data_IF_195967073837
#
_entry.id   IF_195967073837
#
_cell.length_a   1.000
_cell.length_b   1.000
_cell.length_c   1.000
_cell.angle_alpha   90.00
_cell.angle_beta   90.00
_cell.angle_gamma   90.00
#
_symmetry.space_group_name_H-M   'P 1'
#
loop_
_entity.id
_entity.type
_entity.pdbx_description
1 polymer ?
#
# COMPACT_ATOMS: atom_id res chain seq x y z
N UNK A 1 -16.57 2.32 26.86
CA UNK A 1 -17.49 3.65 26.58
C UNK A 1 -18.87 3.08 25.43
N UNK A 2 -20.27 3.93 25.18
CA UNK A 2 -21.61 3.38 24.76
C UNK A 2 -21.02 3.71 23.34
N UNK A 3 -19.73 4.75 23.29
CA UNK A 3 -20.13 5.23 21.58
C UNK A 3 -18.80 4.13 21.20
N UNK A 4 -17.88 3.30 22.12
CA UNK A 4 -17.05 2.19 21.51
C UNK A 4 -15.43 3.47 21.39
N UNK A 5 -15.60 4.38 22.06
CA UNK A 5 -14.46 5.31 21.42
C UNK A 5 -13.49 5.29 23.03
N UNK A 6 -12.50 5.13 22.61
CA UNK A 6 -11.20 5.00 24.13
C UNK A 6 -11.04 5.95 24.44
N UNK A 7 -11.06 5.62 26.26
CA UNK A 7 -10.88 7.00 26.80
C UNK A 7 -9.92 6.03 27.62
N UNK A 8 -8.60 6.84 27.76
CA UNK A 8 -7.49 6.21 28.63
C UNK A 8 -7.05 7.55 29.76
N UNK A 9 -7.01 6.67 30.58
CA UNK A 9 -6.86 7.62 32.14
C UNK A 9 -5.65 7.36 32.77
N UNK A 10 -4.96 6.26 31.84
CA UNK A 10 -3.64 5.28 32.54
C UNK A 10 -2.36 6.02 31.84
N UNK A 11 -2.92 6.82 30.56
CA UNK A 11 -1.45 8.01 30.05
C UNK A 11 -0.91 6.88 28.97
N UNK A 12 -0.06 6.95 28.25
CA UNK A 12 0.66 5.87 27.19
C UNK A 12 1.26 4.69 27.11
N UNK A 13 0.61 3.67 25.99
CA UNK A 13 1.09 2.37 26.90
C UNK A 13 0.90 1.85 24.84
N UNK A 14 1.89 0.75 24.52
CA UNK A 14 2.18 0.67 23.27
C UNK A 14 0.94 -0.41 23.08
N UNK A 15 0.09 0.03 21.74
CA UNK A 15 -0.81 -0.98 21.46
C UNK A 15 -0.90 -1.97 20.07
N UNK A 16 -1.76 -3.12 20.30
CA UNK A 16 -2.13 -3.78 19.02
C UNK A 16 -3.67 -3.62 18.67
N UNK A 17 -3.87 -2.92 17.61
CA UNK A 17 -5.00 -2.66 17.04
C UNK A 17 -5.69 -3.75 15.68
N UNK A 18 -6.15 -4.82 16.56
CA UNK A 18 -6.51 -6.12 15.35
C UNK A 18 -7.27 -5.64 14.59
N UNK A 19 -7.78 -6.18 13.68
CA UNK A 19 -9.53 -5.90 12.70
C UNK A 19 -9.31 -6.94 11.89
N UNK A 20 -10.44 -7.85 11.74
CA UNK A 20 -10.50 -8.46 10.21
C UNK A 20 -11.37 -7.44 9.02
N UNK A 21 -11.23 -7.57 8.46
CA UNK A 21 -11.56 -7.17 6.93
C UNK A 21 -12.79 -6.99 7.10
N UNK A 22 -13.27 -8.05 6.71
CA UNK A 22 -14.90 -8.37 6.68
C UNK A 22 -15.59 -8.67 8.39
N UNK A 23 -15.85 -7.19 8.93
CA UNK A 23 -16.58 -7.29 10.23
C UNK A 23 -17.60 -7.07 10.03
N UNK A 24 -18.36 -8.64 10.51
CA UNK A 24 -19.56 -9.29 11.01
C UNK A 24 -20.02 -8.30 12.13
N UNK A 25 -19.62 -6.98 12.26
CA UNK A 25 -20.50 -6.00 13.12
C UNK A 25 -21.98 -6.24 13.34
N UNK A 26 -23.30 -6.73 14.59
CA UNK A 26 -24.22 -6.43 14.44
C UNK A 26 -24.95 -4.96 13.81
N UNK A 27 -26.04 -4.65 12.50
CA UNK A 27 -26.67 -3.29 12.78
C UNK A 27 -26.71 -2.68 13.81
N UNK A 28 -26.36 -1.01 13.75
CA UNK A 28 -26.92 -0.72 14.54
C UNK A 28 -25.80 -0.34 15.95
N UNK A 29 -24.79 -1.32 15.76
CA UNK A 29 -23.41 -1.12 16.65
C UNK A 29 -22.20 -0.57 16.27
N UNK A 30 -21.41 0.65 16.62
CA UNK A 30 -20.68 1.38 16.63
C UNK A 30 -18.96 0.53 16.56
N UNK A 31 -18.48 -0.91 17.36
CA UNK A 31 -17.77 -1.37 17.60
C UNK A 31 -17.48 -1.85 15.69
N UNK A 32 -16.11 -1.67 15.38
CA UNK A 32 -15.38 -1.96 14.28
C UNK A 32 -15.68 -1.27 12.83
N UNK A 33 -16.72 -0.34 12.92
CA UNK A 33 -17.03 0.84 12.27
C UNK A 33 -15.54 0.90 11.39
N UNK A 34 -15.35 1.27 10.27
CA UNK A 34 -13.69 2.19 9.70
C UNK A 34 -13.12 3.79 10.59
N UNK A 35 -14.70 4.08 10.61
CA UNK A 35 -14.24 5.28 11.31
C UNK A 35 -13.78 5.62 12.76
N UNK A 36 -14.40 4.06 13.60
CA UNK A 36 -14.11 4.18 14.86
C UNK A 36 -12.57 3.45 15.14
N UNK A 37 -12.29 2.96 14.00
CA UNK A 37 -10.99 2.40 14.35
C UNK A 37 -10.00 3.37 13.54
N UNK A 38 -10.33 4.00 13.05
CA UNK A 38 -9.48 5.59 12.66
C UNK A 38 -8.85 6.21 13.58
N UNK A 39 -9.95 6.50 14.27
CA UNK A 39 -10.19 7.49 15.88
C UNK A 39 -9.59 6.71 16.46
N UNK A 40 -9.78 5.55 16.91
CA UNK A 40 -8.78 4.63 18.08
C UNK A 40 -7.48 4.69 17.53
N UNK A 41 -7.00 4.34 16.17
CA UNK A 41 -6.08 4.68 16.09
C UNK A 41 -5.00 5.80 15.97
N UNK A 42 -5.33 6.98 16.07
CA UNK A 42 -4.70 8.89 15.78
C UNK A 42 -5.39 9.36 17.60
N UNK A 43 -6.35 8.39 18.55
CA UNK A 43 -6.00 8.70 19.38
C UNK A 43 -4.57 8.20 19.94
N UNK A 44 -4.07 6.64 20.06
CA UNK A 44 -3.38 6.13 20.25
C UNK A 44 -1.76 6.16 19.74
N UNK A 45 -2.14 7.10 18.47
CA UNK A 45 -0.43 7.51 17.92
C UNK A 45 -0.12 8.80 19.31
N UNK A 46 -1.20 9.91 18.82
CA UNK A 46 -1.12 11.11 19.36
C UNK A 46 -0.45 11.05 20.86
N UNK A 47 -1.54 9.89 21.76
CA UNK A 47 -0.55 9.65 23.06
C UNK A 47 0.74 9.32 23.14
N UNK A 48 1.03 8.30 22.07
CA UNK A 48 2.49 7.71 22.35
C UNK A 48 3.33 8.45 21.66
N UNK A 49 3.19 9.59 20.82
CA UNK A 49 3.90 10.68 20.31
C UNK A 49 4.40 9.50 18.92
N UNK A 50 3.15 9.04 18.11
CA UNK A 50 4.12 8.09 17.15
C UNK A 50 4.31 9.03 15.69
N UNK A 51 4.91 8.59 15.08
CA UNK A 51 5.43 8.90 13.76
C UNK A 51 4.31 8.88 12.51
N UNK A 52 3.65 9.72 11.97
CA UNK A 52 3.10 9.62 11.15
C UNK A 52 2.83 8.83 10.11
N UNK A 53 3.99 7.92 9.17
CA UNK A 53 3.80 7.49 8.25
C UNK A 53 4.56 6.48 8.77
N UNK A 54 3.69 4.87 8.70
CA UNK A 54 4.04 3.79 9.18
C UNK A 54 4.89 3.38 8.33
N UNK A 55 5.38 1.65 8.75
CA UNK A 55 6.17 1.32 7.85
C UNK A 55 5.40 -0.52 7.80
N UNK A 56 5.25 -0.40 6.87
CA UNK A 56 4.07 -1.18 5.99
C UNK A 56 4.54 -2.84 5.83
N UNK A 57 4.13 -3.59 6.24
CA UNK A 57 4.16 -5.23 5.91
C UNK A 57 3.31 -6.04 5.30
N UNK A 58 3.38 -6.81 4.40
CA UNK A 58 1.63 -7.68 3.86
C UNK A 58 2.25 -8.87 3.51
N UNK A 59 1.99 -9.54 4.49
CA UNK A 59 2.40 -11.14 4.27
C UNK A 59 1.30 -12.11 3.93
N UNK A 60 1.23 -12.40 3.28
CA UNK A 60 0.05 -13.29 2.95
C UNK A 60 -1.35 -12.44 2.72
N UNK A 61 -2.37 -12.90 4.15
CA UNK A 61 -3.59 -12.15 4.39
C UNK A 61 -3.51 -10.96 5.22
N UNK A 62 -1.94 -11.34 6.23
CA UNK A 62 -1.90 -10.43 7.46
C UNK A 62 -1.25 -9.31 6.58
N UNK A 63 -1.96 -7.91 6.85
CA UNK A 63 -1.82 -6.33 6.84
C UNK A 63 -1.70 -5.52 7.83
N UNK A 64 -0.09 -5.35 8.47
CA UNK A 64 -0.08 -4.50 8.96
C UNK A 64 0.45 -2.77 8.67
N UNK A 65 0.45 -2.18 9.86
CA UNK A 65 0.89 -0.96 9.94
C UNK A 65 1.58 -0.19 10.90
N UNK A 66 3.23 -0.59 11.27
CA UNK A 66 3.76 -0.36 12.44
C UNK A 66 4.09 1.41 12.69
N UNK A 67 3.68 1.73 13.61
CA UNK A 67 3.73 3.45 13.95
C UNK A 67 4.86 3.36 14.95
N UNK A 68 5.86 4.00 14.81
CA UNK A 68 6.98 3.87 15.98
C UNK A 68 6.63 4.85 16.81
N UNK A 69 6.53 4.70 17.81
CA UNK A 69 6.15 5.99 18.82
C UNK A 69 6.82 5.91 20.18
N UNK A 70 7.36 7.43 20.63
CA UNK A 70 8.33 7.68 21.73
C UNK A 70 7.89 7.22 23.00
N UNK A 71 6.85 7.15 22.94
CA UNK A 71 6.17 5.99 24.56
C UNK A 71 5.71 4.75 24.36
N UNK A 72 5.50 4.60 22.78
CA UNK A 72 5.11 2.75 22.73
C UNK A 72 4.80 2.79 21.18
N UNK A 73 5.13 1.99 20.94
CA UNK A 73 4.20 1.90 19.26
C UNK A 73 2.99 1.53 19.62
N UNK A 74 2.28 1.80 18.03
CA UNK A 74 1.16 1.24 17.85
C UNK A 74 1.07 0.56 16.65
N UNK A 75 0.88 -0.82 16.43
CA UNK A 75 0.59 -1.56 15.48
C UNK A 75 -1.16 -1.64 14.90
N UNK A 76 -1.05 -1.30 13.72
CA UNK A 76 -2.45 -2.02 13.45
C UNK A 76 -2.49 -2.73 12.38
N UNK A 77 -3.17 -3.81 12.72
CA UNK A 77 -3.18 -5.07 11.95
C UNK A 77 -4.33 -5.44 11.61
N UNK A 78 -4.73 -5.71 10.08
CA UNK A 78 -5.81 -6.01 9.10
C UNK A 78 -6.01 -7.26 8.79
N UNK A 79 -6.76 -8.51 8.56
CA UNK A 79 -6.19 -9.63 8.22
C UNK A 79 -7.53 -9.46 6.76
N UNK A 80 -7.34 -9.99 6.04
CA UNK A 80 -7.33 -10.17 4.59
C UNK A 80 -8.57 -11.02 4.82
N UNK A 81 -10.22 -10.63 4.18
CA UNK A 81 -11.25 -12.16 3.85
C UNK A 81 -11.49 -12.48 5.19
N UNK A 82 -10.87 -12.08 5.96
CA UNK A 82 -11.22 -12.32 7.55
C UNK A 82 -12.52 -11.85 8.21
N UNK A 83 -13.55 -12.82 8.70
CA UNK A 83 -14.61 -12.21 9.36
C UNK A 83 -14.60 -12.68 10.78
N UNK A 84 -15.60 -11.89 11.92
CA UNK A 84 -15.09 -11.73 13.15
C UNK A 84 -14.44 -13.58 13.72
N UNK A 85 -13.79 -12.72 14.60
CA UNK A 85 -13.03 -14.20 15.33
C UNK A 85 -11.53 -14.14 15.58
N UNK A 86 -10.63 -14.65 16.17
CA UNK A 86 -9.76 -15.30 16.56
C UNK A 86 -9.05 -16.26 16.27
N UNK A 87 -7.69 -16.83 15.36
CA UNK A 87 -7.27 -17.75 15.50
C UNK A 87 -6.19 -18.20 16.24
N UNK A 88 -5.55 -19.06 16.67
CA UNK A 88 -4.41 -19.01 17.67
C UNK A 88 -3.27 -18.87 16.76
N UNK A 89 -2.66 -18.76 15.48
CA UNK A 89 -2.01 -17.88 14.77
C UNK A 89 -1.89 -16.46 14.97
N UNK A 90 -3.22 -15.81 15.32
CA UNK A 90 -3.04 -14.69 15.48
C UNK A 90 -3.01 -14.09 16.79
N UNK A 91 -2.94 -14.99 18.23
CA UNK A 91 -2.07 -15.17 19.39
C UNK A 91 -0.86 -15.06 19.35
N UNK A 92 -0.51 -16.01 18.80
CA UNK A 92 0.85 -16.44 18.53
C UNK A 92 1.71 -15.22 17.39
N UNK A 93 0.95 -14.51 16.54
CA UNK A 93 1.79 -13.09 16.61
C UNK A 93 1.71 -11.92 17.18
N UNK A 94 0.42 -12.28 17.82
CA UNK A 94 0.45 -10.84 18.75
C UNK A 94 1.14 -11.14 19.87
N UNK A 95 1.83 -12.20 20.67
CA UNK A 95 3.02 -12.50 21.50
C UNK A 95 3.75 -12.18 21.09
N UNK A 96 4.37 -13.32 19.76
CA UNK A 96 5.64 -12.73 18.98
C UNK A 96 6.51 -11.48 18.89
N UNK A 97 5.28 -10.82 18.00
CA UNK A 97 5.50 -9.11 17.40
C UNK A 97 5.61 -8.24 18.31
N UNK A 98 4.87 -8.40 19.95
CA UNK A 98 4.52 -7.60 20.27
C UNK A 98 4.85 -7.71 21.92
N UNK A 99 3.48 -8.35 22.53
CA UNK A 99 3.61 -8.62 24.10
C UNK A 99 4.73 -9.09 24.83
N UNK A 100 5.41 -10.47 23.53
CA UNK A 100 6.54 -10.71 24.42
C UNK A 100 7.51 -9.90 24.86
N UNK A 101 7.59 -8.64 23.77
CA UNK A 101 8.90 -7.74 24.06
C UNK A 101 7.98 -6.57 24.93
N UNK A 102 7.32 -6.51 25.95
CA UNK A 102 6.84 -5.73 26.81
C UNK A 102 7.08 -6.14 28.08
N UNK A 103 7.47 -5.11 28.83
CA UNK A 103 7.44 -5.25 30.36
C UNK A 103 6.97 -4.01 31.33
N UNK A 104 6.03 -3.79 32.15
CA UNK A 104 5.49 -2.65 33.16
C UNK A 104 6.63 -2.66 34.27
N UNK A 105 6.75 -1.47 34.68
CA UNK A 105 7.86 -0.93 35.50
C UNK A 105 7.30 -0.98 36.78
N UNK A 106 7.49 -0.67 37.91
CA UNK A 106 7.05 -0.18 39.30
C UNK A 106 6.75 1.20 39.20
N UNK A 107 7.00 1.63 38.54
CA UNK A 107 6.77 3.40 38.44
C UNK A 107 5.49 3.50 36.80
N UNK A 108 5.11 2.32 36.91
CA UNK A 108 3.95 2.39 35.33
C UNK A 108 4.91 2.58 34.22
N UNK A 109 5.57 3.00 34.14
CA UNK A 109 6.25 3.05 32.40
C UNK A 109 6.20 1.47 32.16
N UNK A 110 6.47 1.35 30.78
CA UNK A 110 6.59 0.61 29.96
C UNK A 110 7.85 0.59 29.24
N UNK A 111 8.98 -0.32 29.56
CA UNK A 111 9.64 -0.55 28.77
C UNK A 111 9.66 -1.83 27.22
N UNK A 112 10.43 -1.15 26.19
CA UNK A 112 9.86 -2.82 24.99
C UNK A 112 10.80 -2.88 24.54
N UNK A 113 10.95 -3.77 24.55
CA UNK A 113 12.33 -4.66 23.49
C UNK A 113 11.76 -5.03 22.53
N UNK A 114 12.91 -5.31 21.84
CA UNK A 114 13.27 -6.41 20.73
C UNK A 114 12.19 -7.63 20.68
N UNK A 115 11.23 -7.96 19.77
CA UNK A 115 10.53 -9.08 20.01
C UNK A 115 11.13 -10.36 18.80
N UNK A 116 11.04 -11.63 19.09
CA UNK A 116 11.07 -12.64 18.00
C UNK A 116 11.00 -12.07 16.95
N UNK A 117 10.13 -11.55 16.27
CA UNK A 117 9.80 -10.73 14.84
C UNK A 117 9.91 -9.04 14.72
N UNK A 118 10.55 -9.25 14.07
CA UNK A 118 10.78 -7.66 14.13
C UNK A 118 9.01 -6.57 13.54
N UNK A 119 8.97 -5.90 14.15
CA UNK A 119 8.11 -4.50 13.93
C UNK A 119 8.56 -3.69 13.29
N UNK A 120 8.87 -4.26 11.59
CA UNK A 120 9.27 -3.33 10.57
C UNK A 120 8.70 -3.68 9.17
N UNK A 121 8.40 -2.21 8.37
CA UNK A 121 7.91 -2.88 6.86
C UNK A 121 8.27 -4.07 6.10
N UNK A 122 8.19 -4.31 5.11
CA UNK A 122 8.94 -4.70 3.89
C UNK A 122 10.12 -4.15 3.55
N UNK A 123 10.72 -5.18 3.49
CA UNK A 123 12.42 -4.42 2.92
C UNK A 123 12.32 -4.07 1.62
N UNK A 124 11.21 -4.26 0.51
CA UNK A 124 11.23 -3.87 -0.46
C UNK A 124 9.58 -3.56 -0.67
N UNK A 125 9.35 -2.73 -0.60
CA UNK A 125 7.46 -2.37 -1.42
C UNK A 125 7.43 -0.92 -1.37
N UNK A 126 6.68 -1.11 -2.33
CA UNK A 126 5.85 0.37 -2.81
C UNK A 126 4.77 0.61 -3.08
N UNK A 127 3.70 1.57 -2.76
CA UNK A 127 2.37 1.60 -2.69
C UNK A 127 2.08 3.29 -3.62
N UNK A 128 0.75 2.86 -4.33
CA UNK A 128 0.52 4.14 -5.26
C UNK A 128 -1.35 3.89 -4.69
N UNK A 129 -2.19 5.58 -4.68
CA UNK A 129 -3.24 5.53 -4.60
C UNK A 129 -3.68 5.99 -6.03
N UNK A 130 -4.54 5.54 -6.47
CA UNK A 130 -5.44 6.27 -7.68
C UNK A 130 -5.80 8.30 -7.31
N UNK A 131 -5.41 9.13 -7.97
CA UNK A 131 -5.68 10.47 -7.86
C UNK A 131 -4.86 11.19 -6.54
N UNK A 132 -3.53 10.14 -6.69
CA UNK A 132 -2.50 10.90 -5.59
C UNK A 132 -1.07 11.53 -6.44
N UNK A 133 -0.48 12.34 -5.93
CA UNK A 133 1.01 12.32 -6.32
C UNK A 133 2.10 12.62 -5.68
N UNK A 134 1.81 11.17 -4.71
CA UNK A 134 2.32 10.71 -3.07
C UNK A 134 2.01 9.50 -3.60
N UNK A 135 3.68 8.50 -3.24
CA UNK A 135 3.63 7.25 -2.94
C UNK A 135 4.44 6.86 -1.96
N UNK A 136 4.15 5.88 -1.25
CA UNK A 136 4.64 5.14 -0.07
C UNK A 136 6.13 4.53 -1.10
N UNK A 137 6.94 4.22 -0.49
CA UNK A 137 8.41 3.26 -0.85
C UNK A 137 9.18 3.29 0.32
N UNK A 138 9.16 1.67 0.24
CA UNK A 138 10.38 1.55 1.89
C UNK A 138 10.10 2.15 2.67
N UNK A 139 9.18 2.53 3.59
CA UNK A 139 8.96 3.20 4.39
C UNK A 139 9.08 4.69 4.44
N UNK A 140 8.54 5.27 3.44
CA UNK A 140 8.85 7.03 3.17
C UNK A 140 7.40 6.95 2.05
N UNK A 141 7.24 8.40 2.52
CA UNK A 141 6.52 8.61 1.28
C UNK A 141 7.40 9.61 0.19
N UNK A 142 6.80 9.48 -0.58
CA UNK A 142 7.39 10.33 -2.07
C UNK A 142 6.74 10.81 -2.95
N UNK A 143 7.12 11.92 -3.49
CA UNK A 143 6.46 12.45 -4.27
C UNK A 143 6.51 11.94 -5.79
N UNK A 144 5.27 12.02 -6.63
CA UNK A 144 5.54 11.65 -7.79
C UNK A 144 5.35 13.02 -8.69
N UNK A 145 5.94 13.06 -9.82
CA UNK A 145 5.60 14.43 -10.93
C UNK A 145 4.37 14.71 -11.17
N UNK A 146 3.45 13.43 -11.20
CA UNK A 146 1.88 13.65 -11.97
C UNK A 146 1.10 12.82 -10.84
N UNK A 147 0.17 12.51 -10.53
CA UNK A 147 -0.85 11.85 -9.69
C UNK A 147 -0.99 10.42 -10.79
N UNK A 148 -1.12 9.66 -9.79
CA UNK A 148 -1.41 8.05 -10.36
C UNK A 148 -2.69 8.21 -11.00
N UNK A 149 -3.45 7.45 -11.95
CA UNK A 149 -4.36 7.49 -12.46
C UNK A 149 -5.29 6.20 -12.96
N UNK A 150 -6.39 5.87 -12.76
CA UNK A 150 -7.19 4.85 -12.71
C UNK A 150 -7.91 4.93 -14.35
N UNK A 151 -7.04 4.37 -14.89
CA UNK A 151 -7.28 4.34 -16.42
C UNK A 151 -8.62 2.82 -16.95
N UNK A 152 -9.55 3.58 -17.46
CA UNK A 152 -10.39 2.29 -17.99
C UNK A 152 -10.29 2.08 -19.40
N UNK A 153 -10.04 0.90 -19.83
CA UNK A 153 -9.71 0.17 -20.96
C UNK A 153 -11.08 0.10 -21.67
N UNK A 154 -11.46 1.01 -23.18
CA UNK A 154 -13.08 0.55 -23.71
C UNK A 154 -12.63 -0.34 -24.61
N UNK A 155 -13.84 -0.79 -24.86
CA UNK A 155 -14.00 -1.59 -26.05
C UNK A 155 -15.38 -1.23 -26.47
N UNK A 156 -15.35 -0.81 -27.65
CA UNK A 156 -16.37 -0.17 -28.71
C UNK A 156 -17.47 -1.88 -29.23
N UNK A 157 -18.63 -1.78 -29.61
CA UNK A 157 -19.40 -2.87 -30.03
C UNK A 157 -20.24 -2.34 -30.73
N UNK A 158 -19.61 -2.56 -32.25
CA UNK A 158 -20.19 -2.56 -33.27
C UNK A 158 -20.83 -1.12 -33.66
N UNK A 159 -22.01 -1.29 -34.63
CA UNK A 159 -23.09 -0.42 -35.28
C UNK A 159 -24.12 -0.04 -33.70
N UNK A 160 -24.04 -0.71 -32.78
CA UNK A 160 -25.18 -0.50 -31.69
C UNK A 160 -24.65 0.44 -30.47
N UNK A 161 -23.26 1.00 -31.21
CA UNK A 161 -22.74 2.09 -30.17
C UNK A 161 -22.08 1.98 -28.90
N UNK A 162 -22.44 0.48 -27.93
CA UNK A 162 -22.20 0.35 -26.77
C UNK A 162 -20.71 0.22 -26.74
N UNK A 163 -19.99 1.35 -25.50
CA UNK A 163 -18.91 0.95 -25.13
C UNK A 163 -18.99 -0.22 -23.27
N UNK A 164 -18.01 -1.05 -23.91
CA UNK A 164 -17.75 -2.35 -22.57
C UNK A 164 -16.67 -1.44 -22.28
N UNK A 165 -16.18 -1.67 -20.93
CA UNK A 165 -15.10 -1.68 -20.25
C UNK A 165 -14.43 -2.88 -20.23
N UNK A 166 -13.73 -3.00 -20.82
CA UNK A 166 -12.58 -4.46 -20.95
C UNK A 166 -11.94 -4.48 -19.91
N UNK A 167 -10.91 -3.56 -19.16
CA UNK A 167 -10.34 -3.70 -17.46
C UNK A 167 -10.19 -2.12 -17.37
N UNK A 168 -9.72 -2.61 -16.06
CA UNK A 168 -9.15 -1.20 -15.46
C UNK A 168 -8.30 -1.25 -14.80
N UNK A 169 -7.19 -0.12 -15.13
CA UNK A 169 -5.48 -0.21 -14.75
C UNK A 169 -5.46 0.93 -13.80
N UNK A 170 -4.26 0.65 -12.92
CA UNK A 170 -3.96 1.64 -11.91
C UNK A 170 -2.54 2.39 -13.37
N UNK A 171 -2.06 3.42 -13.41
CA UNK A 171 -1.14 3.71 -14.31
C UNK A 171 -0.83 5.59 -13.69
N UNK A 172 0.98 4.82 -13.77
CA UNK A 172 1.74 5.67 -12.87
C UNK A 172 3.02 6.16 -13.69
N UNK A 173 3.71 7.51 -13.30
CA UNK A 173 4.71 7.88 -13.89
C UNK A 173 5.76 6.79 -13.88
N UNK A 174 6.31 6.82 -15.51
CA UNK A 174 7.44 6.36 -15.51
C UNK A 174 8.73 6.51 -15.05
N UNK A 175 8.76 8.04 -14.82
CA UNK A 175 10.38 8.35 -13.93
C UNK A 175 9.75 7.84 -12.67
N UNK A 176 8.75 7.83 -12.08
CA UNK A 176 8.59 7.29 -10.48
C UNK A 176 9.00 6.16 -10.66
N UNK A 177 8.33 4.62 -11.72
CA UNK A 177 9.11 3.50 -11.95
C UNK A 177 10.52 3.57 -11.95
N UNK A 178 11.27 4.25 -12.34
CA UNK A 178 12.61 4.40 -12.36
C UNK A 178 13.08 4.28 -11.19
N UNK A 179 12.60 5.67 -10.51
CA UNK A 179 13.11 5.56 -9.47
C UNK A 179 12.89 4.59 -8.65
N UNK A 180 12.03 4.07 -8.63
CA UNK A 180 11.56 2.53 -7.61
C UNK A 180 12.31 1.32 -8.03
N UNK A 181 12.89 1.13 -9.39
CA UNK A 181 13.92 0.20 -9.25
C UNK A 181 15.10 0.36 -10.09
N UNK A 182 15.64 1.51 -9.77
CA UNK A 182 17.00 2.08 -9.81
C UNK A 182 17.41 2.02 -11.11
N UNK A 183 16.39 2.40 -12.18
CA UNK A 183 16.40 2.85 -13.44
C UNK A 183 17.31 3.95 -14.20
N UNK A 184 18.11 4.29 -14.86
CA UNK A 184 17.75 5.61 -15.58
C UNK A 184 16.89 6.18 -16.85
N UNK A 185 16.42 7.08 -16.09
CA UNK A 185 14.85 7.83 -17.05
C UNK A 185 15.49 8.43 -18.40
N UNK A 186 15.13 8.36 -19.61
CA UNK A 186 15.35 9.23 -20.75
C UNK A 186 13.91 9.88 -21.28
N UNK A 187 13.40 10.94 -20.82
CA UNK A 187 12.42 11.68 -21.47
C UNK A 187 12.69 11.66 -23.15
N UNK A 188 12.08 11.84 -23.91
CA UNK A 188 12.05 12.38 -25.03
C UNK A 188 11.87 14.14 -25.02
N UNK A 189 12.68 14.30 -26.22
CA UNK A 189 12.56 16.26 -26.03
C UNK A 189 10.65 16.36 -26.34
N UNK A 190 9.74 15.83 -26.56
CA UNK A 190 8.68 16.23 -26.35
C UNK A 190 7.77 15.54 -25.57
N UNK A 191 8.39 15.01 -24.89
CA UNK A 191 7.97 13.87 -23.53
C UNK A 191 6.59 12.99 -24.36
N UNK A 192 6.67 12.74 -25.25
CA UNK A 192 5.93 11.78 -25.93
C UNK A 192 6.69 10.64 -25.53
N UNK A 193 7.39 10.42 -25.69
CA UNK A 193 8.32 9.32 -25.65
C UNK A 193 9.11 9.04 -24.34
N UNK A 194 9.37 8.08 -23.82
CA UNK A 194 10.45 7.81 -22.81
C UNK A 194 11.09 6.67 -23.06
N UNK A 195 12.22 6.36 -22.24
CA UNK A 195 13.20 5.17 -22.64
C UNK A 195 13.84 4.75 -20.55
N UNK A 196 13.20 3.88 -20.94
CA UNK A 196 14.02 2.94 -18.99
C UNK A 196 14.96 2.46 -19.46
N UNK A 197 16.47 2.58 -19.13
CA UNK A 197 17.58 1.54 -18.53
C UNK A 197 18.01 0.68 -17.42
N UNK A 198 16.99 -0.71 -17.64
CA UNK A 198 17.27 -1.23 -16.21
C UNK A 198 18.54 -1.68 -15.47
N UNK A 199 18.94 -1.64 -14.39
CA UNK A 199 20.06 -2.25 -13.50
C UNK A 199 20.74 -3.19 -14.52
N UNK A 200 19.86 -4.02 -15.11
CA UNK A 200 20.35 -5.29 -15.31
C UNK A 200 20.32 -5.13 -16.90
N UNK A 201 20.63 -3.88 -17.73
CA UNK A 201 20.78 -3.35 -18.75
C UNK A 201 19.86 -3.87 -19.95
N UNK A 202 18.52 -4.26 -19.73
CA UNK A 202 17.62 -3.86 -20.35
C UNK A 202 17.05 -2.29 -20.78
N UNK A 203 16.48 -2.48 -21.61
CA UNK A 203 16.08 -0.82 -22.47
C UNK A 203 14.57 -1.10 -22.92
N UNK A 204 13.85 -0.31 -22.16
CA UNK A 204 12.70 -0.21 -22.56
C UNK A 204 12.16 1.04 -22.91
N UNK A 205 11.14 1.13 -24.24
CA UNK A 205 10.87 2.58 -24.78
C UNK A 205 9.45 2.63 -24.82
N UNK A 206 8.99 3.27 -24.34
CA UNK A 206 7.44 3.66 -24.29
C UNK A 206 7.24 5.24 -25.25
N UNK A 207 5.99 5.26 -25.84
CA UNK A 207 5.61 6.24 -26.56
C UNK A 207 3.86 6.09 -26.22
N UNK A 208 3.54 7.55 -26.32
CA UNK A 208 1.89 8.37 -26.06
C UNK A 208 1.19 7.34 -26.62
N UNK A 209 -0.22 6.85 -26.53
CA UNK A 209 -1.35 6.26 -26.74
C UNK A 209 -0.65 4.86 -27.70
N UNK A 210 0.21 4.23 -27.21
CA UNK A 210 0.82 2.92 -27.75
C UNK A 210 0.59 1.64 -26.57
N UNK A 211 0.02 0.62 -26.94
CA UNK A 211 0.07 -0.69 -26.33
C UNK A 211 1.39 -1.37 -26.17
N UNK A 212 2.28 -0.72 -27.17
CA UNK A 212 2.99 -1.50 -27.88
C UNK A 212 4.54 -1.00 -26.57
N UNK A 213 5.24 -1.59 -25.99
CA UNK A 213 6.58 -1.27 -25.32
C UNK A 213 7.51 -1.70 -26.15
N UNK A 214 8.57 -1.25 -26.47
CA UNK A 214 9.87 -1.98 -26.98
C UNK A 214 10.91 -2.51 -26.22
N UNK A 215 10.91 -3.78 -25.45
CA UNK A 215 12.41 -4.28 -24.97
C UNK A 215 12.93 -5.24 -25.86
N UNK A 216 14.55 -4.24 -25.59
CA UNK A 216 15.41 -5.26 -26.21
C UNK A 216 15.52 -5.00 -28.14
N UNK A 217 14.73 -4.06 -28.19
CA UNK A 217 14.47 -4.31 -30.03
C UNK A 217 13.05 -5.08 -30.38
N UNK A 218 12.78 -5.99 -28.91
CA UNK A 218 11.55 -6.95 -29.51
C UNK A 218 10.20 -5.82 -28.62
N UNK A 219 9.22 -5.99 -29.70
CA UNK A 219 7.92 -5.33 -29.02
C UNK A 219 6.72 -6.05 -28.42
N UNK A 220 6.62 -5.48 -27.28
CA UNK A 220 5.95 -6.11 -25.98
C UNK A 220 4.53 -5.74 -26.11
N UNK A 221 3.18 -6.21 -26.02
CA UNK A 221 2.11 -5.45 -25.29
C UNK A 221 1.72 -5.14 -23.90
N UNK A 222 1.80 -4.23 -23.76
CA UNK A 222 1.06 -3.42 -22.68
C UNK A 222 -0.51 -4.01 -21.84
N UNK A 223 -0.63 -4.13 -21.17
CA UNK A 223 -1.87 -4.57 -20.74
C UNK A 223 -3.16 -2.59 -21.04
N UNK A 224 -3.13 -2.05 -21.40
CA UNK A 224 -3.10 -0.71 -21.75
C UNK A 224 -2.20 0.05 -22.30
N UNK A 225 -2.76 1.43 -22.94
CA UNK A 225 -2.10 2.42 -23.52
C UNK A 225 -1.11 3.18 -22.64
N UNK A 226 0.10 3.60 -23.50
CA UNK A 226 0.63 4.61 -21.70
C UNK A 226 0.11 5.93 -22.47
N UNK A 227 -0.63 6.65 -21.39
CA UNK A 227 -1.18 7.73 -21.37
C UNK A 227 0.40 8.88 -21.40
N UNK A 228 -0.21 10.03 -21.56
CA UNK A 228 0.20 11.35 -21.04
C UNK A 228 -0.27 11.92 -20.56
N UNK A 229 0.08 12.88 -19.20
CA UNK A 229 -0.44 13.56 -18.26
C UNK A 229 1.03 14.78 -17.88
N UNK A 230 0.56 15.54 -17.64
CA UNK A 230 1.44 16.91 -16.97
C UNK A 230 3.20 16.70 -17.77
N UNK A 231 2.92 16.35 -18.51
CA UNK A 231 5.04 16.11 -19.22
C UNK A 231 5.57 14.81 -18.81
N UNK A 232 4.37 13.73 -18.65
CA UNK A 232 4.76 12.74 -18.13
C UNK A 232 3.66 11.54 -18.72
N UNK A 233 4.53 10.36 -19.11
CA UNK A 233 4.13 9.30 -19.47
C UNK A 233 3.49 8.47 -18.75
N UNK A 234 2.64 7.56 -18.56
CA UNK A 234 2.35 6.76 -17.66
C UNK A 234 1.72 5.26 -17.83
N UNK A 235 2.08 4.57 -17.35
CA UNK A 235 1.83 3.27 -17.88
C UNK A 235 1.48 2.54 -16.40
N UNK A 236 0.39 1.48 -16.94
CA UNK A 236 -0.01 0.20 -16.36
C UNK A 236 1.27 -0.03 -15.45
N UNK A 237 0.76 -0.37 -13.74
CA UNK A 237 1.88 0.00 -12.38
C UNK A 237 2.05 -1.81 -12.79
N UNK A 238 0.73 -2.78 -12.94
CA UNK A 238 0.49 -4.07 -12.45
C UNK A 238 1.43 -5.06 -13.90
N UNK A 239 1.28 -4.18 -14.85
CA UNK A 239 1.76 -5.24 -16.44
C UNK A 239 3.49 -4.26 -16.39
N UNK A 240 3.86 -3.48 -15.41
CA UNK A 240 5.67 -3.19 -15.08
C UNK A 240 6.21 -4.09 -14.31
N UNK A 241 4.78 -4.11 -13.27
CA UNK A 241 5.94 -4.78 -11.99
C UNK A 241 5.81 -6.30 -11.94
N UNK A 242 4.42 -6.69 -12.79
CA UNK A 242 4.60 -8.20 -12.81
C UNK A 242 5.25 -8.87 -13.99
N UNK A 243 5.55 -7.74 -15.15
CA UNK A 243 6.31 -8.56 -16.29
C UNK A 243 7.50 -8.39 -16.54
N UNK A 244 7.87 -7.00 -16.22
CA UNK A 244 9.69 -6.40 -16.05
C UNK A 244 10.28 -6.84 -15.08
N UNK A 245 9.66 -6.41 -14.10
CA UNK A 245 10.03 -6.69 -12.32
C UNK A 245 10.33 -7.99 -11.58
N UNK A 246 8.98 -9.00 -12.51
CA UNK A 246 9.09 -10.19 -11.48
C UNK A 246 8.14 -10.13 -10.27
N UNK A 247 7.86 -8.86 -9.65
CA UNK A 247 7.36 -8.37 -8.19
C UNK A 247 5.56 -9.23 -8.14
N UNK A 248 5.40 -8.97 -7.01
CA UNK A 248 3.95 -9.00 -6.24
C UNK A 248 3.07 -7.98 -6.78
N UNK A 249 2.49 -7.60 -7.31
CA UNK A 249 0.94 -6.55 -7.10
C UNK A 249 -0.20 -7.02 -6.09
N UNK A 250 -0.38 -6.07 -5.46
CA UNK A 250 -2.05 -6.61 -4.77
C UNK A 250 -2.54 -5.09 -5.17
N UNK A 251 -4.18 -5.00 -5.23
CA UNK A 251 -4.75 -4.15 -5.99
C UNK A 251 -6.02 -4.34 -5.08
N UNK A 252 -6.64 -2.86 -4.44
CA UNK A 252 -7.76 -2.79 -3.45
C UNK A 252 -8.26 -1.55 -3.17
N UNK A 253 -9.24 -1.07 -3.83
CA UNK A 253 -10.00 0.27 -4.20
C UNK A 253 -9.13 1.33 -4.84
N UNK A 254 -8.47 1.17 -5.65
CA UNK A 254 -7.40 2.27 -6.33
C UNK A 254 -6.32 2.19 -5.44
N UNK A 255 -6.03 1.36 -4.46
CA UNK A 255 -4.62 1.32 -4.00
C UNK A 255 -4.03 0.21 -4.87
N UNK A 256 -2.39 0.35 -5.32
CA UNK A 256 -1.85 -0.71 -5.48
C UNK A 256 -0.82 -0.96 -4.46
N UNK A 257 -0.32 -2.06 -4.28
CA UNK A 257 0.94 -2.76 -3.06
C UNK A 257 1.43 -3.66 -3.63
N UNK A 258 2.80 -3.16 -3.61
CA UNK A 258 3.75 -4.17 -5.02
C UNK A 258 5.02 -4.65 -3.62
N UNK A 259 5.32 -5.38 -3.56
CA UNK A 259 6.78 -6.18 -2.90
C UNK A 259 6.84 -7.34 -3.75
N UNK A 260 8.35 -8.11 -2.89
CA UNK A 260 8.41 -9.21 -3.18
C UNK A 260 8.23 -10.55 -2.87
N UNK A 261 7.39 -10.85 -2.67
CA UNK A 261 7.00 -12.01 -1.84
C UNK A 261 5.25 -11.79 -2.04
N UNK A 262 4.26 -13.16 -1.80
CA UNK A 262 2.78 -13.20 -1.67
C UNK A 262 2.04 -12.23 -0.85
N UNK A 263 1.47 -11.26 -1.17
CA UNK A 263 1.10 -10.12 -0.16
C UNK A 263 -0.88 -10.08 -1.06
N UNK A 264 -1.56 -9.86 -0.01
CA UNK A 264 -3.40 -9.41 -0.18
C UNK A 264 -3.36 -8.37 0.49
N UNK A 265 -3.54 -7.20 -0.30
CA UNK A 265 -4.09 -5.86 0.16
C UNK A 265 -5.34 -5.60 0.59
N UNK A 266 -5.31 -5.50 2.11
CA UNK A 266 -7.12 -4.82 2.69
C UNK A 266 -7.34 -3.71 2.41
N UNK A 267 -9.14 -3.78 2.49
CA UNK A 267 -9.67 -2.12 2.37
C UNK A 267 -9.08 -1.45 2.86
N UNK A 268 -8.76 -1.52 4.53
CA UNK A 268 -8.51 -1.21 5.94
C UNK A 268 -7.13 -0.97 4.90
N UNK A 269 -6.15 -1.26 5.22
CA UNK A 269 -4.83 -1.07 4.74
C UNK A 269 -4.60 0.08 3.39
N UNK A 270 -5.66 -0.30 2.87
CA UNK A 270 -5.40 0.54 1.62
C UNK A 270 -5.87 1.97 2.22
N UNK A 271 -6.80 1.98 3.01
CA UNK A 271 -7.35 3.05 3.70
C UNK A 271 -5.77 4.11 4.17
N UNK A 272 -4.98 3.27 5.04
CA UNK A 272 -3.73 3.41 5.70
C UNK A 272 -2.86 4.16 4.76
N UNK A 273 -2.84 3.78 3.22
CA UNK A 273 -2.27 4.08 2.81
C UNK A 273 -2.37 5.57 1.98
N UNK A 274 -3.76 5.70 1.89
CA UNK A 274 -4.58 7.06 1.49
C UNK A 274 -4.33 8.21 2.44
N UNK A 275 -3.97 7.94 3.59
CA UNK A 275 -3.84 8.73 4.75
C UNK A 275 -2.83 9.58 4.88
#
# INVERSE_FOLDING_TARGET
TDDGAIKNAAGPLPVWQARPETNGTPPGRPYGEPVLNRFNRFYWMALNECEKTPQISIVGEHNFAFYKGAKGDVVYHDIKNRDHGQTLDEAFLYWDYFFSGLRRNADGSVTQSETILPRTGDAYAFAVADGTDKAWFCNKVVPMRVPAVKWQKLKYHGLDGGQKVRGEYLCIPVSFLAEVCGAEYRPGADTLTAELVLPDGRRLQFARGSIGCVIDNDLRSMYCEALHRGGELLVSIEWFCRYILNLQVSECDGVAYITDHFSTLSANLADVIRE
#
